data_IF_071757185967
#
_entry.id   IF_071757185967
#
_cell.length_a   1.000
_cell.length_b   1.000
_cell.length_c   1.000
_cell.angle_alpha   90.00
_cell.angle_beta   90.00
_cell.angle_gamma   90.00
#
_symmetry.space_group_name_H-M   'P 1'
#
loop_
_entity.id
_entity.type
_entity.pdbx_description
1 polymer ?
#
# COMPACT_ATOMS: atom_id res chain seq x y z
N UNK A 1 -5.73 -13.11 -7.44
CA UNK A 1 -6.42 -14.00 -7.74
C UNK A 1 -7.51 -13.81 -8.68
N UNK A 2 -8.22 -13.08 -7.78
CA UNK A 2 -9.48 -12.31 -8.25
C UNK A 2 -9.52 -11.35 -9.27
N UNK A 3 -8.69 -10.59 -9.66
CA UNK A 3 -8.16 -10.14 -10.62
C UNK A 3 -7.71 -10.27 -11.78
N UNK A 4 -7.15 -11.93 -11.89
CA UNK A 4 -7.10 -12.47 -12.92
C UNK A 4 -8.84 -13.01 -13.11
N UNK A 5 -9.16 -13.07 -12.51
CA UNK A 5 -10.66 -13.89 -12.84
C UNK A 5 -11.75 -12.49 -13.16
N UNK A 6 -11.43 -11.83 -12.66
CA UNK A 6 -12.19 -10.19 -13.41
C UNK A 6 -11.86 -9.76 -14.54
N UNK A 7 -10.48 -10.01 -15.34
CA UNK A 7 -10.16 -9.63 -16.57
C UNK A 7 -10.83 -10.43 -17.85
N UNK A 8 -12.01 -9.47 -18.53
CA UNK A 8 -12.61 -10.02 -19.66
C UNK A 8 -11.87 -10.73 -20.41
N UNK A 9 -10.58 -10.58 -20.89
CA UNK A 9 -9.22 -11.23 -21.37
C UNK A 9 -8.57 -12.22 -21.42
N UNK A 10 -8.47 -12.58 -19.61
CA UNK A 10 -8.64 -13.98 -19.35
C UNK A 10 -9.51 -14.89 -19.25
N UNK A 11 -11.03 -14.37 -19.56
CA UNK A 11 -11.90 -15.10 -19.08
C UNK A 11 -12.03 -16.66 -19.65
N UNK A 12 -11.06 -16.91 -20.50
CA UNK A 12 -11.02 -18.61 -20.90
C UNK A 12 -9.71 -19.06 -20.49
N UNK A 13 -9.23 -18.28 -19.40
CA UNK A 13 -8.36 -19.33 -18.39
C UNK A 13 -8.95 -19.88 -17.88
N UNK A 14 -8.92 -20.76 -16.85
CA UNK A 14 -8.84 -21.64 -15.86
C UNK A 14 -8.15 -21.71 -14.34
N UNK A 15 -8.71 -20.71 -13.92
CA UNK A 15 -7.96 -20.33 -12.81
C UNK A 15 -7.89 -21.27 -11.18
N UNK A 16 -6.91 -21.79 -11.00
CA UNK A 16 -7.61 -22.81 -9.59
C UNK A 16 -6.07 -22.43 -8.55
N UNK A 17 -6.70 -23.09 -7.50
CA UNK A 17 -5.73 -22.44 -5.96
C UNK A 17 -4.40 -23.63 -5.83
N UNK A 18 -4.34 -24.83 -6.59
CA UNK A 18 -3.17 -25.87 -6.24
C UNK A 18 -3.00 -26.66 -7.70
N UNK A 19 -2.05 -26.74 -7.85
CA UNK A 19 -1.57 -27.93 -8.88
C UNK A 19 -1.88 -29.17 -9.02
N UNK A 20 -2.82 -29.50 -7.80
CA UNK A 20 -3.78 -31.03 -7.44
C UNK A 20 -4.70 -30.51 -6.73
N UNK A 21 -5.59 -29.47 -6.91
CA UNK A 21 -6.57 -29.24 -6.52
C UNK A 21 -7.70 -30.46 -7.48
N UNK A 22 -8.77 -31.25 -7.47
CA UNK A 22 -9.73 -31.83 -8.02
C UNK A 22 -10.12 -31.05 -8.85
N UNK A 23 -9.91 -30.16 -9.77
CA UNK A 23 -9.89 -28.88 -10.82
C UNK A 23 -8.92 -29.40 -11.88
N UNK A 24 -8.01 -29.63 -11.38
CA UNK A 24 -6.52 -29.79 -12.22
C UNK A 24 -6.35 -30.45 -13.00
N UNK A 25 -6.92 -31.16 -14.17
CA UNK A 25 -6.95 -32.39 -14.97
C UNK A 25 -5.60 -32.73 -15.47
N UNK A 26 -5.26 -33.57 -15.39
CA UNK A 26 -4.27 -34.57 -15.83
C UNK A 26 -4.78 -35.54 -16.93
N UNK A 27 -4.18 -35.29 -18.57
CA UNK A 27 -3.81 -34.26 -18.88
C UNK A 27 -4.16 -33.29 -19.30
N UNK A 28 -3.66 -31.65 -19.23
CA UNK A 28 -4.19 -30.50 -19.42
C UNK A 28 -5.29 -30.14 -20.53
N UNK A 29 -6.49 -30.15 -20.19
CA UNK A 29 -7.23 -30.27 -21.55
C UNK A 29 -7.06 -28.62 -21.96
N UNK A 30 -7.11 -27.46 -21.32
CA UNK A 30 -7.22 -26.29 -21.52
C UNK A 30 -5.91 -25.82 -20.42
N UNK A 31 -6.22 -24.37 -20.95
CA UNK A 31 -5.18 -23.10 -20.46
C UNK A 31 -5.52 -23.20 -18.80
N UNK A 32 -4.58 -23.26 -18.04
CA UNK A 32 -4.80 -23.31 -16.76
C UNK A 32 -3.73 -22.60 -15.93
N UNK A 33 -4.14 -22.07 -15.19
CA UNK A 33 -3.39 -20.88 -14.41
C UNK A 33 -3.55 -21.40 -12.94
N UNK A 34 -2.50 -21.30 -11.88
CA UNK A 34 -2.41 -21.95 -10.96
C UNK A 34 -2.01 -20.26 -9.89
N UNK A 35 -1.98 -19.71 -9.06
CA UNK A 35 -1.41 -18.79 -8.04
C UNK A 35 -0.88 -19.62 -6.74
N UNK A 36 0.41 -19.37 -6.47
CA UNK A 36 1.09 -19.86 -4.93
C UNK A 36 1.78 -19.06 -4.84
N UNK A 37 2.15 -18.58 -3.41
CA UNK A 37 3.35 -18.15 -2.53
C UNK A 37 4.45 -18.94 -2.42
N UNK A 38 5.55 -18.32 -3.76
CA UNK A 38 6.44 -18.65 -3.72
C UNK A 38 7.65 -18.80 -2.78
N UNK A 39 7.80 -17.19 -2.09
CA UNK A 39 8.45 -17.56 -0.98
C UNK A 39 8.69 -15.85 0.03
N UNK A 40 8.41 -15.63 1.39
CA UNK A 40 8.19 -14.21 1.72
C UNK A 40 9.67 -14.47 2.66
N UNK A 41 9.97 -12.92 2.32
CA UNK A 41 11.25 -12.58 3.23
C UNK A 41 10.78 -11.60 4.16
N UNK A 42 11.18 -11.28 5.41
CA UNK A 42 11.07 -10.43 6.49
C UNK A 42 11.72 -9.73 7.04
N UNK A 43 12.78 -8.64 6.11
CA UNK A 43 13.86 -8.35 6.81
C UNK A 43 13.55 -7.24 8.10
N UNK A 44 14.00 -7.03 9.31
CA UNK A 44 13.85 -6.15 10.18
C UNK A 44 15.25 -5.87 10.45
N UNK A 45 15.30 -4.40 9.94
CA UNK A 45 16.64 -3.62 10.24
C UNK A 45 16.39 -2.84 11.72
N UNK A 46 17.87 -2.64 12.19
CA UNK A 46 17.92 -1.85 13.41
C UNK A 46 17.65 -0.45 13.66
N UNK A 47 17.08 -0.11 12.18
CA UNK A 47 16.26 1.19 12.01
C UNK A 47 14.75 1.27 11.92
N UNK A 48 13.83 0.52 12.80
CA UNK A 48 12.51 0.59 13.00
C UNK A 48 11.46 0.61 11.31
N UNK A 49 12.82 -0.06 10.50
CA UNK A 49 11.82 -1.01 9.22
C UNK A 49 11.35 -2.51 9.11
N UNK A 50 10.37 -2.74 8.46
CA UNK A 50 10.09 -3.82 8.14
C UNK A 50 9.62 -3.80 6.59
N UNK A 51 10.48 -4.93 6.13
CA UNK A 51 10.07 -4.63 4.61
C UNK A 51 9.72 -6.39 4.54
N UNK A 52 8.51 -6.20 4.00
CA UNK A 52 8.29 -7.78 3.66
C UNK A 52 8.25 -7.68 2.28
N UNK A 53 8.79 -9.28 1.65
CA UNK A 53 9.18 -9.15 0.26
C UNK A 53 8.07 -10.31 0.39
N UNK A 54 6.90 -10.47 -0.79
CA UNK A 54 6.78 -11.46 -1.02
C UNK A 54 6.73 -11.83 -2.54
N UNK A 55 6.74 -12.90 -3.16
CA UNK A 55 7.12 -13.38 -4.18
C UNK A 55 5.83 -14.11 -4.28
N UNK A 56 4.60 -14.07 -5.24
CA UNK A 56 3.88 -14.91 -5.88
C UNK A 56 4.62 -15.58 -7.48
N UNK A 57 4.15 -17.24 -7.35
CA UNK A 57 4.36 -17.49 -8.57
C UNK A 57 2.77 -17.75 -9.67
N UNK A 58 2.79 -17.24 -10.68
CA UNK A 58 1.44 -17.61 -10.99
C UNK A 58 2.50 -18.95 -12.39
N UNK A 59 1.99 -20.04 -11.77
CA UNK A 59 2.06 -21.15 -12.81
C UNK A 59 1.07 -21.36 -14.28
N UNK A 60 1.51 -21.03 -15.11
CA UNK A 60 0.50 -21.30 -16.24
C UNK A 60 0.93 -22.61 -17.10
N UNK A 61 -0.42 -23.45 -17.52
CA UNK A 61 0.30 -24.56 -18.31
C UNK A 61 -1.07 -24.73 -19.07
N UNK A 62 -0.54 -24.89 -20.24
CA UNK A 62 -1.30 -24.53 -21.52
C UNK A 62 -1.27 -25.60 -22.46
N UNK A 63 -2.59 -26.36 -22.59
CA UNK A 63 -2.26 -27.44 -23.47
C UNK A 63 -1.73 -27.93 -24.56
N UNK A 64 -1.00 -29.02 -24.66
CA UNK A 64 -1.06 -29.24 -26.13
C UNK A 64 -0.85 -29.07 -27.21
N UNK A 65 -2.26 -29.08 -27.57
CA UNK A 65 -3.62 -28.62 -28.51
C UNK A 65 -3.10 -27.76 -29.08
N UNK A 66 -2.23 -26.47 -28.15
CA UNK A 66 -1.56 -25.24 -28.99
C UNK A 66 -0.63 -25.47 -28.94
N UNK A 67 0.42 -24.26 -29.20
CA UNK A 67 1.61 -24.21 -29.27
C UNK A 67 2.58 -23.42 -27.94
N UNK A 68 3.78 -23.67 -27.84
CA UNK A 68 4.60 -22.92 -27.00
C UNK A 68 4.52 -21.60 -27.23
N UNK A 69 4.00 -20.31 -27.92
CA UNK A 69 3.82 -19.35 -28.47
C UNK A 69 2.01 -18.87 -27.65
N UNK A 70 1.24 -19.86 -27.59
CA UNK A 70 0.27 -19.48 -27.19
C UNK A 70 0.34 -19.41 -25.47
N UNK A 71 1.55 -20.07 -24.82
CA UNK A 71 1.74 -20.17 -23.52
C UNK A 71 2.69 -18.41 -23.25
N UNK A 72 3.11 -18.25 -24.00
CA UNK A 72 4.29 -17.14 -24.31
C UNK A 72 2.99 -15.97 -24.06
N UNK A 73 2.46 -16.30 -25.24
CA UNK A 73 1.21 -15.11 -25.07
C UNK A 73 0.26 -14.80 -23.89
N UNK A 74 0.25 -15.43 -23.18
CA UNK A 74 -1.07 -15.80 -22.07
C UNK A 74 -0.52 -15.38 -20.89
N UNK A 75 0.53 -15.94 -20.79
CA UNK A 75 1.78 -15.76 -19.37
C UNK A 75 2.16 -13.80 -19.36
N UNK A 76 1.79 -13.61 -20.78
CA UNK A 76 2.43 -11.69 -20.78
C UNK A 76 1.24 -11.27 -20.31
N UNK A 77 -0.25 -11.89 -20.94
CA UNK A 77 -1.03 -10.93 -20.75
C UNK A 77 -1.24 -10.95 -19.03
N UNK A 78 -1.22 -12.04 -18.72
CA UNK A 78 -1.49 -12.25 -17.08
C UNK A 78 -0.18 -11.03 -16.68
N UNK A 79 1.09 -11.19 -17.09
CA UNK A 79 2.06 -10.32 -16.53
C UNK A 79 1.70 -8.41 -16.89
N UNK A 80 0.86 -8.08 -17.69
CA UNK A 80 0.15 -7.14 -18.07
C UNK A 80 -1.05 -6.30 -17.61
N UNK A 81 -1.82 -7.72 -17.12
CA UNK A 81 -3.24 -7.26 -16.32
C UNK A 81 -2.40 -6.92 -14.68
N UNK A 82 -1.89 -7.92 -14.18
CA UNK A 82 -1.42 -8.07 -13.09
C UNK A 82 -0.83 -6.61 -12.82
N UNK A 83 0.49 -5.64 -13.89
CA UNK A 83 1.05 -4.18 -13.82
C UNK A 83 0.15 -3.62 -13.87
N UNK A 84 -0.88 -3.50 -14.89
CA UNK A 84 -2.40 -2.64 -15.11
C UNK A 84 -2.72 -2.54 -13.94
N UNK A 85 -3.57 -3.45 -12.94
CA UNK A 85 -4.31 -3.01 -11.98
C UNK A 85 -3.66 -2.29 -10.85
N UNK A 86 -2.06 -2.23 -10.93
CA UNK A 86 -1.60 -1.70 -9.16
C UNK A 86 -1.22 -0.04 -9.44
N UNK A 87 -1.46 0.79 -10.32
CA UNK A 87 -1.70 2.24 -10.49
C UNK A 87 -0.10 2.50 -9.23
N UNK A 88 1.33 2.04 -9.74
CA UNK A 88 2.29 2.35 -8.73
C UNK A 88 2.29 1.59 -7.30
N UNK A 89 1.60 0.99 -6.76
CA UNK A 89 1.47 0.59 -4.88
C UNK A 89 2.09 -0.17 -4.74
N UNK A 90 2.08 -1.40 -5.80
CA UNK A 90 2.42 -3.03 -4.97
C UNK A 90 3.45 -3.89 -5.47
N UNK A 91 3.42 -3.65 -6.94
CA UNK A 91 3.91 -4.98 -7.58
C UNK A 91 5.68 -4.19 -7.98
N UNK A 92 7.15 -4.69 -7.60
CA UNK A 92 8.39 -4.19 -7.71
C UNK A 92 8.47 -5.15 -9.03
N UNK A 93 8.78 -6.63 -9.67
CA UNK A 93 9.15 -7.09 -10.80
C UNK A 93 8.03 -7.97 -11.13
N UNK A 94 8.05 -8.36 -12.26
CA UNK A 94 7.58 -9.60 -13.47
C UNK A 94 8.49 -10.01 -14.20
N UNK A 95 8.65 -11.67 -13.99
CA UNK A 95 9.84 -12.48 -14.40
C UNK A 95 9.29 -13.45 -15.17
N UNK A 96 9.14 -13.45 -16.18
CA UNK A 96 8.51 -14.46 -17.21
C UNK A 96 9.60 -15.63 -17.03
N UNK A 97 9.35 -17.05 -16.70
CA UNK A 97 10.62 -18.65 -17.12
C UNK A 97 10.36 -18.41 -18.67
N UNK A 98 11.48 -19.06 -18.36
CA UNK A 98 11.73 -19.95 -20.16
C UNK A 98 10.37 -21.03 -19.66
N UNK A 99 9.75 -20.98 -21.20
CA UNK A 99 8.30 -21.91 -21.72
C UNK A 99 9.09 -23.71 -21.94
N UNK A 100 8.64 -24.28 -21.07
CA UNK A 100 9.22 -25.78 -21.02
C UNK A 100 8.25 -26.61 -21.37
N UNK A 101 8.48 -27.85 -21.46
CA UNK A 101 7.48 -29.05 -21.72
C UNK A 101 7.45 -29.62 -20.05
N UNK A 102 6.14 -29.82 -19.29
CA UNK A 102 6.02 -30.22 -18.55
C UNK A 102 5.56 -31.73 -18.84
N UNK A 103 6.23 -32.91 -18.74
CA UNK A 103 5.70 -34.10 -18.71
C UNK A 103 4.78 -34.89 -18.33
N UNK A 104 4.49 -34.49 -17.16
CA UNK A 104 3.42 -34.92 -15.84
C UNK A 104 1.88 -34.17 -16.17
N UNK A 105 1.90 -32.98 -16.35
CA UNK A 105 0.58 -32.44 -16.98
C UNK A 105 0.47 -32.42 -18.42
N UNK A 106 1.19 -33.07 -19.18
CA UNK A 106 1.56 -32.49 -20.90
C UNK A 106 1.07 -31.46 -21.39
N UNK A 107 1.69 -30.54 -21.19
CA UNK A 107 1.42 -29.47 -21.31
C UNK A 107 2.59 -28.48 -21.31
N UNK A 108 2.63 -27.17 -21.89
CA UNK A 108 3.69 -26.32 -22.56
C UNK A 108 3.25 -25.59 -20.75
N UNK A 109 4.54 -25.22 -19.92
CA UNK A 109 4.25 -24.73 -18.54
C UNK A 109 5.49 -23.42 -18.59
N UNK A 110 5.03 -22.71 -18.19
CA UNK A 110 5.39 -21.19 -17.76
C UNK A 110 5.47 -20.27 -16.96
N UNK A 111 6.32 -19.78 -15.81
CA UNK A 111 5.98 -19.21 -14.40
C UNK A 111 6.24 -17.75 -14.43
N UNK A 112 5.29 -17.13 -13.74
CA UNK A 112 5.43 -15.73 -13.50
C UNK A 112 5.73 -16.00 -11.83
N UNK A 113 6.34 -15.14 -11.85
CA UNK A 113 7.62 -14.63 -10.57
C UNK A 113 6.85 -13.05 -10.65
N UNK A 114 5.48 -12.61 -9.45
CA UNK A 114 5.59 -11.69 -9.51
C UNK A 114 6.00 -10.92 -7.89
N UNK A 115 7.11 -10.15 -7.73
CA UNK A 115 7.69 -9.75 -6.29
C UNK A 115 6.53 -8.57 -5.94
N UNK A 116 6.09 -8.23 -4.76
CA UNK A 116 5.59 -7.40 -4.07
C UNK A 116 6.77 -7.22 -2.66
N UNK A 117 7.06 -5.92 -2.80
CA UNK A 117 7.98 -5.33 -1.81
C UNK A 117 6.82 -4.27 -0.79
N UNK A 118 6.52 -4.50 0.29
CA UNK A 118 6.24 -3.53 1.18
C UNK A 118 6.80 -2.73 2.15
N UNK A 119 7.36 -1.75 1.81
CA UNK A 119 7.97 -1.35 3.48
C UNK A 119 7.00 -0.36 4.52
N UNK A 120 7.13 -1.52 5.54
CA UNK A 120 6.46 -0.11 6.47
C UNK A 120 7.25 0.16 7.68
N UNK A 121 7.47 1.55 8.52
CA UNK A 121 8.13 2.20 8.50
C UNK A 121 7.42 2.75 10.56
N UNK A 122 8.18 2.59 11.09
CA UNK A 122 7.86 3.56 12.77
C UNK A 122 7.25 4.88 12.60
N UNK A 123 6.63 5.14 13.59
CA UNK A 123 6.16 6.71 13.89
C UNK A 123 8.25 7.22 13.84
N UNK A 124 7.82 8.40 12.96
CA UNK A 124 8.21 9.68 12.93
C UNK A 124 7.26 10.42 14.19
N UNK A 125 7.46 10.06 15.70
CA UNK A 125 7.33 11.38 16.51
C UNK A 125 8.33 11.89 16.11
N UNK A 126 8.31 13.17 15.92
CA UNK A 126 9.76 14.47 16.27
C UNK A 126 10.27 13.72 17.27
N UNK A 127 11.46 13.38 17.43
CA UNK A 127 12.29 12.72 18.34
C UNK A 127 11.59 13.63 19.75
N UNK A 128 11.46 12.84 21.06
CA UNK A 128 10.97 13.61 22.01
C UNK A 128 10.34 14.34 22.42
N UNK A 129 9.44 15.35 21.54
CA UNK A 129 9.01 16.27 22.12
C UNK A 129 7.32 16.41 21.82
N UNK A 130 6.81 15.27 22.71
CA UNK A 130 5.00 15.61 22.93
C UNK A 130 5.15 17.44 22.66
N UNK A 131 5.13 18.15 22.23
CA UNK A 131 4.72 19.53 21.57
C UNK A 131 3.57 19.97 21.83
N UNK A 132 4.04 20.57 23.36
CA UNK A 132 2.85 21.69 24.12
C UNK A 132 2.14 22.86 23.54
N UNK A 133 0.85 22.74 23.73
CA UNK A 133 0.13 23.98 23.39
C UNK A 133 0.34 24.69 21.92
N UNK A 134 -0.06 23.74 21.02
CA UNK A 134 -0.15 24.07 19.50
C UNK A 134 -1.37 24.50 19.33
N UNK A 135 -1.41 26.09 18.39
CA UNK A 135 -2.46 26.34 17.70
C UNK A 135 -3.07 25.11 16.42
N UNK A 136 -4.47 25.00 16.57
CA UNK A 136 -5.18 24.29 15.58
C UNK A 136 -5.81 25.12 14.46
N UNK A 137 -6.03 25.32 13.35
CA UNK A 137 -6.61 25.57 12.84
C UNK A 137 -6.52 25.18 11.74
N UNK A 138 -8.38 25.11 11.22
CA UNK A 138 -9.02 23.96 9.70
C UNK A 138 -9.25 25.59 8.81
N UNK A 139 -8.88 24.47 7.42
CA UNK A 139 -9.23 25.70 6.52
C UNK A 139 -9.10 26.96 6.73
N UNK A 140 -7.86 27.59 7.21
CA UNK A 140 -7.23 28.65 8.02
C UNK A 140 -8.44 29.25 8.94
N UNK A 141 -9.23 28.87 9.64
CA UNK A 141 -10.18 29.03 10.79
C UNK A 141 -9.68 27.88 11.90
N UNK A 142 -9.16 29.03 13.42
CA UNK A 142 -8.70 28.75 14.23
C UNK A 142 -9.72 28.22 15.11
N UNK A 143 -9.54 26.91 15.40
CA UNK A 143 -10.47 26.18 15.93
C UNK A 143 -10.38 25.03 17.54
N UNK A 144 -9.34 25.39 17.98
CA UNK A 144 -8.73 24.87 18.85
C UNK A 144 -7.58 24.85 19.30
N UNK A 145 -6.82 24.46 20.50
CA UNK A 145 -5.79 24.44 20.76
C UNK A 145 -5.64 22.90 21.45
N UNK A 146 -4.50 22.39 20.91
CA UNK A 146 -3.98 21.39 21.19
C UNK A 146 -2.97 21.03 22.51
N UNK A 147 -3.02 20.52 23.55
CA UNK A 147 -1.73 20.19 24.43
C UNK A 147 -0.78 18.84 24.08
N UNK A 148 -0.84 18.15 23.57
CA UNK A 148 -0.02 17.09 22.47
C UNK A 148 -0.48 17.03 21.56
N UNK A 149 0.64 16.80 20.77
CA UNK A 149 0.72 16.39 18.96
C UNK A 149 1.45 15.58 18.82
N UNK A 150 1.29 14.72 17.96
CA UNK A 150 1.97 13.62 17.36
C UNK A 150 1.74 13.12 15.80
N UNK A 151 2.80 12.69 15.25
CA UNK A 151 2.97 12.45 13.83
C UNK A 151 3.10 11.04 12.96
N UNK A 152 2.71 10.12 12.82
CA UNK A 152 3.51 9.02 11.95
C UNK A 152 3.30 9.72 10.85
N UNK A 153 4.58 9.22 10.10
CA UNK A 153 4.85 9.10 8.07
C UNK A 153 4.67 8.16 7.80
N UNK A 154 3.60 7.44 6.92
CA UNK A 154 4.16 6.32 5.90
C UNK A 154 4.57 6.28 4.35
N UNK A 155 5.83 6.55 4.14
CA UNK A 155 6.23 6.89 2.90
C UNK A 155 5.81 5.38 2.20
N UNK A 156 5.69 5.48 1.17
CA UNK A 156 5.82 4.19 -0.22
C UNK A 156 6.65 4.60 -0.78
N UNK A 157 7.75 4.12 -0.91
CA UNK A 157 8.75 3.82 -2.02
C UNK A 157 9.22 2.74 -2.99
N UNK A 158 9.91 3.24 -4.28
CA UNK A 158 9.80 1.94 -5.20
C UNK A 158 11.18 1.86 -5.89
N UNK A 159 11.98 0.83 -5.59
CA UNK A 159 12.99 0.89 -5.83
C UNK A 159 13.36 -0.03 -7.66
N UNK A 160 13.87 1.17 -7.91
CA UNK A 160 14.32 0.96 -9.55
C UNK A 160 15.46 0.23 -9.52
N UNK A 161 15.61 -1.16 -10.52
CA UNK A 161 16.53 -1.83 -10.21
C UNK A 161 16.86 -2.03 -11.84
N UNK A 162 18.45 -2.03 -12.19
CA UNK A 162 18.91 -2.39 -12.61
C UNK A 162 18.94 -4.06 -13.32
N UNK A 163 18.57 -4.85 -14.26
CA UNK A 163 19.34 -5.88 -14.31
C UNK A 163 20.49 -6.42 -13.87
N UNK A 164 20.52 -7.57 -13.42
CA UNK A 164 21.87 -8.11 -12.72
C UNK A 164 22.96 -6.76 -11.79
N UNK A 165 22.07 -5.98 -10.71
CA UNK A 165 22.93 -5.03 -10.10
C UNK A 165 22.17 -5.76 -8.58
N UNK A 166 23.16 -6.23 -7.59
CA UNK A 166 22.71 -5.99 -6.25
C UNK A 166 21.96 -5.17 -5.39
N UNK A 167 22.63 -3.73 -5.30
CA UNK A 167 21.82 -2.84 -4.97
C UNK A 167 20.94 -1.95 -6.04
N UNK A 168 19.86 -1.31 -5.28
CA UNK A 168 18.84 -0.39 -6.27
C UNK A 168 19.72 0.50 -7.39
N UNK A 169 19.34 0.87 -8.45
CA UNK A 169 20.03 1.90 -9.10
C UNK A 169 19.24 2.67 -8.78
N UNK A 170 18.14 3.53 -7.99
CA UNK A 170 17.56 4.41 -7.59
C UNK A 170 15.85 3.98 -7.35
N UNK A 171 15.84 5.30 -5.98
CA UNK A 171 14.57 4.90 -5.00
C UNK A 171 13.90 6.08 -5.37
N UNK A 172 12.47 5.71 -5.98
CA UNK A 172 11.29 6.97 -5.64
C UNK A 172 10.36 6.48 -5.19
N UNK A 173 10.02 7.84 -4.54
CA UNK A 173 8.81 7.78 -3.20
C UNK A 173 7.37 8.50 -4.06
N UNK A 174 6.43 7.44 -3.98
CA UNK A 174 5.45 7.09 -4.51
C UNK A 174 4.47 8.06 -3.89
N UNK A 175 4.17 7.76 -2.23
CA UNK A 175 3.30 8.46 -1.69
C UNK A 175 3.56 8.72 -0.31
N UNK A 176 3.07 9.90 0.14
CA UNK A 176 3.81 9.90 2.23
C UNK A 176 2.25 10.32 2.66
N UNK A 177 1.72 9.36 2.80
CA UNK A 177 0.16 9.22 4.31
C UNK A 177 1.25 9.99 5.93
N UNK A 178 0.37 10.99 6.28
CA UNK A 178 0.52 11.42 7.16
C UNK A 178 -0.69 10.60 8.44
N UNK A 179 -0.42 10.38 9.87
CA UNK A 179 -1.31 9.99 10.68
C UNK A 179 -1.03 11.25 12.09
N UNK A 180 -1.97 11.80 11.85
CA UNK A 180 -2.06 12.99 13.21
C UNK A 180 -2.45 12.75 14.32
N UNK A 181 -2.17 12.55 15.59
CA UNK A 181 -2.69 12.45 16.97
C UNK A 181 -2.50 13.99 17.79
N UNK A 182 -3.87 14.12 17.68
CA UNK A 182 -4.26 15.21 18.68
C UNK A 182 -4.64 15.07 19.81
N UNK A 183 -4.41 15.35 21.45
CA UNK A 183 -4.71 15.02 22.74
C UNK A 183 -5.06 16.24 23.47
N UNK A 184 -6.08 16.20 24.44
CA UNK A 184 -6.81 17.63 24.69
C UNK A 184 -7.27 18.64 24.19
N UNK A 185 -7.93 18.44 23.17
CA UNK A 185 -8.04 19.69 22.75
C UNK A 185 -9.25 20.48 22.99
N UNK A 186 -8.24 22.24 23.70
CA UNK A 186 -9.29 22.86 23.91
C UNK A 186 -9.99 23.82 23.31
N UNK A 187 -11.25 23.58 22.73
CA UNK A 187 -12.18 24.09 21.87
C UNK A 187 -12.25 25.26 21.55
N UNK A 188 -11.79 26.23 20.74
CA UNK A 188 -12.16 27.61 20.82
C UNK A 188 -13.70 27.89 20.66
N UNK A 189 -14.21 28.90 20.52
CA UNK A 189 -15.67 29.43 20.40
C UNK A 189 -16.56 29.57 18.39
N UNK A 190 -15.52 28.83 18.26
CA UNK A 190 -15.91 28.19 16.53
C UNK A 190 -16.56 27.11 15.96
N UNK A 191 -18.00 27.56 15.66
CA UNK A 191 -18.79 26.60 15.52
C UNK A 191 -18.18 25.43 14.04
N UNK A 192 -16.86 24.85 14.25
CA UNK A 192 -16.87 23.98 13.25
C UNK A 192 -16.86 22.58 14.18
N UNK A 193 -17.60 21.97 13.48
CA UNK A 193 -17.28 20.11 13.42
C UNK A 193 -16.48 19.76 12.88
N UNK A 194 -15.14 19.76 13.14
CA UNK A 194 -14.15 19.08 12.78
C UNK A 194 -14.13 17.23 12.40
N UNK A 195 -15.14 16.82 12.58
CA UNK A 195 -15.42 15.12 12.82
C UNK A 195 -16.20 15.18 11.57
N UNK A 196 -17.42 15.98 10.84
CA UNK A 196 -17.35 15.55 9.66
C UNK A 196 -17.16 16.06 8.59
N UNK A 197 -15.48 16.39 8.82
CA UNK A 197 -14.65 17.33 7.97
C UNK A 197 -14.22 16.13 7.23
N UNK A 198 -14.31 16.28 5.74
CA UNK A 198 -12.95 15.05 4.51
C UNK A 198 -12.77 16.32 3.57
N UNK A 199 -11.48 15.83 3.59
CA UNK A 199 -10.56 16.63 2.43
C UNK A 199 -10.23 17.99 2.75
N UNK A 200 -9.60 18.31 4.26
CA UNK A 200 -9.67 19.70 4.85
C UNK A 200 -8.21 20.15 4.67
N UNK A 201 -7.98 21.30 5.08
CA UNK A 201 -6.46 22.15 5.53
C UNK A 201 -6.48 21.69 7.07
N UNK A 202 -5.53 21.24 7.64
CA UNK A 202 -5.45 21.07 9.18
C UNK A 202 -4.08 21.96 8.92
N UNK A 203 -4.49 23.20 9.96
CA UNK A 203 -2.87 24.10 10.37
C UNK A 203 -2.00 23.76 11.60
N UNK A 204 -1.03 23.30 11.92
CA UNK A 204 -0.92 23.14 13.33
C UNK A 204 0.23 24.66 13.68
N UNK A 205 0.60 25.39 14.02
CA UNK A 205 0.92 26.56 14.32
C UNK A 205 1.56 26.36 15.79
N UNK A 206 3.06 26.19 15.96
CA UNK A 206 3.99 26.32 17.06
C UNK A 206 5.48 27.33 16.85
N UNK A 207 4.93 28.43 17.69
CA UNK A 207 5.84 29.26 17.79
C UNK A 207 5.89 30.24 16.61
N UNK A 208 6.62 30.24 15.66
CA UNK A 208 7.23 30.71 14.51
C UNK A 208 6.62 30.07 13.54
N UNK A 209 6.35 28.81 13.58
CA UNK A 209 6.59 27.34 12.40
C UNK A 209 4.99 27.44 12.19
N UNK A 210 4.71 27.50 11.19
CA UNK A 210 3.36 26.63 10.73
C UNK A 210 3.62 25.79 9.68
N UNK A 211 2.72 24.53 10.14
CA UNK A 211 2.77 23.42 9.32
C UNK A 211 1.27 22.95 8.92
N UNK A 212 1.40 22.65 7.37
CA UNK A 212 0.55 22.48 6.67
C UNK A 212 0.22 21.09 6.52
N UNK A 213 -1.25 20.49 6.89
CA UNK A 213 -1.42 19.20 6.52
C UNK A 213 -2.92 19.29 5.19
N UNK A 214 -2.47 18.87 4.28
CA UNK A 214 -3.76 18.59 3.55
C UNK A 214 -4.25 17.32 3.14
N UNK A 215 -5.54 17.25 2.73
CA UNK A 215 -6.34 15.97 1.93
C UNK A 215 -6.60 15.84 3.74
N UNK A 216 -6.96 16.07 4.66
CA UNK A 216 -7.26 15.63 5.86
C UNK A 216 -8.67 14.98 6.15
N UNK A 217 -8.58 13.96 7.62
CA UNK A 217 -10.01 12.99 7.20
C UNK A 217 -10.13 12.64 8.99
N UNK A 218 -10.64 13.13 9.06
CA UNK A 218 -10.69 12.47 10.77
C UNK A 218 -10.77 11.04 10.73
N UNK A 219 -10.39 10.07 11.42
CA UNK A 219 -10.31 8.77 11.11
C UNK A 219 -11.00 8.00 12.72
N UNK A 220 -10.47 8.54 13.53
CA UNK A 220 -10.78 8.57 15.23
C UNK A 220 -11.56 9.89 15.59
N UNK A 221 -11.94 9.83 16.29
CA UNK A 221 -12.36 11.10 18.08
C UNK A 221 -13.05 10.09 19.04
N UNK A 222 -12.10 10.54 20.10
CA UNK A 222 -12.43 9.87 21.61
C UNK A 222 -12.71 11.31 22.35
N UNK A 223 -13.75 11.48 22.76
CA UNK A 223 -14.85 12.66 23.58
C UNK A 223 -14.99 11.89 24.60
N UNK A 224 -14.15 12.92 26.28
CA UNK A 224 -14.38 12.71 27.60
C UNK A 224 -15.42 13.73 27.94
N UNK A 225 -16.43 13.15 28.89
CA UNK A 225 -17.21 13.83 29.26
C UNK A 225 -16.64 14.34 30.75
N UNK A 226 -15.93 15.30 31.34
CA UNK A 226 -15.63 16.28 32.29
C UNK A 226 -16.78 16.91 33.23
N UNK A 227 -17.10 17.35 34.33
CA UNK A 227 -17.92 18.12 35.04
C UNK A 227 -19.20 19.03 34.25
N UNK A 228 -19.58 17.93 33.21
CA UNK A 228 -21.16 18.46 32.22
C UNK A 228 -20.52 19.14 31.61
N UNK A 229 -19.15 19.21 30.81
CA UNK A 229 -18.49 19.46 29.67
C UNK A 229 -17.70 18.43 28.81
N UNK A 230 -18.41 18.24 27.27
CA UNK A 230 -17.23 17.38 26.60
C UNK A 230 -16.41 18.31 26.18
N UNK A 231 -15.40 17.38 26.57
CA UNK A 231 -13.83 17.96 25.75
C UNK A 231 -13.59 16.65 24.65
N UNK A 232 -12.66 17.04 23.48
CA UNK A 232 -12.49 15.76 22.83
C UNK A 232 -10.97 15.86 23.45
N UNK A 233 -11.11 14.39 23.90
CA UNK A 233 -9.79 14.16 24.48
C UNK A 233 -8.74 13.48 23.32
N UNK A 234 -9.17 12.65 22.22
CA UNK A 234 -8.04 12.09 21.23
C UNK A 234 -8.62 12.62 19.75
N UNK A 235 -8.38 12.94 19.00
CA UNK A 235 -8.61 13.11 17.75
C UNK A 235 -7.51 12.53 16.82
N UNK A 236 -8.04 11.69 15.84
CA UNK A 236 -6.80 10.43 14.64
C UNK A 236 -7.35 11.19 13.56
N UNK A 237 -6.41 11.80 12.63
CA UNK A 237 -6.56 12.74 11.32
C UNK A 237 -5.27 11.93 10.61
N UNK A 238 -5.58 11.50 9.61
CA UNK A 238 -4.99 11.22 8.31
C UNK A 238 -4.38 12.25 7.42
N UNK A 239 -3.68 12.44 6.49
CA UNK A 239 -3.48 13.22 5.77
C UNK A 239 -2.45 13.14 4.42
N UNK A 240 -2.58 13.85 3.13
CA UNK A 240 -1.94 13.20 2.33
C UNK A 240 -0.81 13.66 1.68
N UNK A 241 -0.84 15.29 2.30
CA UNK A 241 -0.11 16.10 1.80
C UNK A 241 0.57 17.32 3.25
N UNK A 242 1.99 17.51 3.36
CA UNK A 242 2.50 18.11 4.07
C UNK A 242 3.50 19.35 3.30
N UNK A 243 3.37 20.74 3.74
CA UNK A 243 3.71 21.71 3.73
C UNK A 243 4.22 22.28 4.80
N UNK A 244 5.02 23.40 4.78
CA UNK A 244 6.09 23.99 5.37
C UNK A 244 6.17 25.36 5.59
N UNK A 245 4.84 26.58 5.83
CA UNK A 245 5.25 28.04 5.42
C UNK A 245 6.20 28.56 6.55
N UNK A 246 6.70 29.28 6.01
CA UNK A 246 8.09 30.14 6.53
C UNK A 246 9.50 29.49 6.36
N UNK A 247 10.01 29.01 5.43
CA UNK A 247 11.51 28.76 5.08
C UNK A 247 11.73 29.69 4.20
#
# INVERSE_FOLDING_TARGET
MDTLKSCEKLSALNITEAYRDSKFQNPVTSNTATVSLYSSNINKSDEAVTVEKYIYAVNLYTSVRYTGQTCINIISEIADVLLQVNNGEVIRTCEISQVTYDNTARSFHAVLYLTLDFSTYEDISPAGDSVSNVNIDVNNKKIANCKTFNVKVKKSTYDIKVYNQAKPFDTVMIKTEYTIYLKRLVRSAADINIIDLTDFMLTISQYETETIYTGCNVTACEEIMDNNRYTVENITITATGKGIKGG
#
